data_IF_478276535520
#
_entry.id   IF_478276535520
#
_cell.length_a   1.000
_cell.length_b   1.000
_cell.length_c   1.000
_cell.angle_alpha   90.00
_cell.angle_beta   90.00
_cell.angle_gamma   90.00
#
_symmetry.space_group_name_H-M   'P 1'
#
loop_
_entity.id
_entity.type
_entity.pdbx_description
1 polymer ?
#
# COMPACT_ATOMS: atom_id res chain seq x y z
N UNK A 1 -8.23 -49.28 36.82
CA UNK A 1 -8.88 -48.08 36.61
C UNK A 1 -8.12 -47.06 36.14
N UNK A 2 -6.76 -46.71 36.20
CA UNK A 2 -6.03 -45.57 36.38
C UNK A 2 -6.09 -45.11 34.35
N UNK A 3 -5.69 -46.47 33.88
CA UNK A 3 -5.46 -46.16 32.38
C UNK A 3 -6.37 -45.67 31.10
N UNK A 4 -7.76 -46.04 31.10
CA UNK A 4 -9.11 -45.32 31.29
C UNK A 4 -9.23 -43.37 31.46
N UNK A 5 -8.49 -43.28 32.55
CA UNK A 5 -9.11 -42.04 32.64
C UNK A 5 -7.62 -41.07 32.15
N UNK A 6 -7.09 -41.40 31.91
CA UNK A 6 -5.77 -41.02 31.23
C UNK A 6 -5.88 -40.77 29.44
N UNK A 7 -6.87 -41.88 29.26
CA UNK A 7 -7.17 -41.71 27.90
C UNK A 7 -8.47 -40.97 27.35
N UNK A 8 -9.45 -40.57 28.50
CA UNK A 8 -10.22 -39.63 28.28
C UNK A 8 -10.17 -37.91 28.53
N UNK A 9 -8.98 -37.84 29.40
CA UNK A 9 -8.63 -36.29 29.63
C UNK A 9 -7.28 -36.50 27.99
N UNK A 10 -7.52 -37.17 27.21
CA UNK A 10 -6.16 -37.40 25.88
C UNK A 10 -7.29 -36.32 25.18
N UNK A 11 -8.68 -37.55 24.67
CA UNK A 11 -9.55 -36.99 23.43
C UNK A 11 -10.06 -35.70 23.93
N UNK A 12 -10.59 -35.15 25.56
CA UNK A 12 -11.11 -33.97 25.69
C UNK A 12 -9.82 -32.82 25.23
N UNK A 13 -8.68 -32.89 25.16
CA UNK A 13 -7.67 -32.50 24.91
C UNK A 13 -7.72 -31.61 23.50
N UNK A 14 -7.70 -33.26 22.99
CA UNK A 14 -7.88 -32.91 21.39
C UNK A 14 -9.05 -31.76 20.69
N UNK A 15 -10.15 -32.28 21.42
CA UNK A 15 -11.64 -31.22 21.35
C UNK A 15 -11.35 -30.21 21.33
N UNK A 16 -10.86 -29.35 22.35
CA UNK A 16 -10.52 -28.36 22.30
C UNK A 16 -8.85 -27.54 21.71
N UNK A 17 -8.67 -28.05 21.27
CA UNK A 17 -7.51 -27.26 20.38
C UNK A 17 -8.70 -26.88 18.80
N UNK A 18 -9.50 -27.81 18.66
CA UNK A 18 -10.27 -27.35 17.22
C UNK A 18 -11.28 -26.10 17.45
N UNK A 19 -11.71 -25.48 18.23
CA UNK A 19 -12.09 -24.82 19.15
C UNK A 19 -12.01 -22.89 18.72
N UNK A 20 -10.36 -22.89 18.96
CA UNK A 20 -9.58 -21.65 19.09
C UNK A 20 -9.12 -21.19 17.63
N UNK A 21 -10.17 -20.15 16.75
CA UNK A 21 -9.60 -19.41 16.38
C UNK A 21 -11.37 -18.88 15.92
N UNK A 22 -12.02 -18.07 16.42
CA UNK A 22 -12.95 -17.27 16.86
C UNK A 22 -12.04 -15.91 16.38
N UNK A 23 -11.87 -15.32 15.25
CA UNK A 23 -11.06 -14.26 15.07
C UNK A 23 -12.26 -13.15 15.27
N UNK A 24 -12.25 -12.57 16.35
CA UNK A 24 -13.50 -11.42 16.89
C UNK A 24 -13.51 -10.44 15.36
N UNK A 25 -14.58 -10.73 14.68
CA UNK A 25 -14.55 -9.38 14.02
C UNK A 25 -15.11 -8.19 14.74
N UNK A 26 -13.97 -7.64 14.84
CA UNK A 26 -14.02 -5.79 15.60
C UNK A 26 -14.86 -5.57 14.28
N UNK A 27 -16.30 -5.54 14.97
CA UNK A 27 -17.12 -4.51 14.70
C UNK A 27 -16.49 -2.86 15.08
N UNK A 28 -16.49 -2.70 13.67
CA UNK A 28 -15.18 -1.57 13.37
C UNK A 28 -16.50 -0.74 13.79
N UNK A 29 -16.64 -0.05 15.00
CA UNK A 29 -17.33 1.34 15.47
C UNK A 29 -16.58 2.68 13.97
N UNK A 30 -18.01 2.98 13.48
CA UNK A 30 -17.84 3.94 12.14
C UNK A 30 -17.88 5.01 12.56
N UNK A 31 -16.55 5.65 13.20
CA UNK A 31 -16.65 6.80 13.57
C UNK A 31 -16.68 7.71 11.26
N UNK A 32 -18.00 7.98 11.73
CA UNK A 32 -18.39 8.50 10.58
C UNK A 32 -17.70 9.98 10.25
N UNK A 33 -16.47 10.23 10.30
CA UNK A 33 -16.26 11.73 9.20
C UNK A 33 -17.48 11.70 8.13
N UNK A 34 -18.47 12.36 8.04
CA UNK A 34 -19.32 12.47 7.35
C UNK A 34 -18.80 12.39 5.82
N UNK A 35 -18.22 11.26 5.21
CA UNK A 35 -17.23 11.01 4.01
C UNK A 35 -17.91 9.99 3.14
N UNK A 36 -19.25 10.20 2.27
CA UNK A 36 -19.93 9.25 1.38
C UNK A 36 -19.05 8.91 1.01
N UNK A 37 -18.48 7.58 0.95
CA UNK A 37 -17.62 6.81 -0.10
C UNK A 37 -18.37 6.44 -1.35
N UNK A 38 -18.28 6.51 -2.28
CA UNK A 38 -19.42 5.70 -3.11
C UNK A 38 -18.98 4.52 -3.28
N UNK A 39 -19.68 3.50 -3.10
CA UNK A 39 -20.23 2.05 -2.69
C UNK A 39 -19.43 1.50 -4.46
N UNK A 40 -18.35 0.52 -3.76
CA UNK A 40 -18.11 0.08 -5.11
C UNK A 40 -17.73 -1.52 -4.88
N UNK A 41 -18.06 -2.45 -5.82
CA UNK A 41 -17.71 -3.74 -5.34
C UNK A 41 -17.13 -4.23 -7.01
N UNK A 42 -15.71 -5.02 -6.55
CA UNK A 42 -15.35 -5.46 -7.66
C UNK A 42 -16.52 -6.99 -8.04
N UNK A 43 -17.22 -7.26 -8.78
CA UNK A 43 -17.45 -8.53 -9.30
C UNK A 43 -16.30 -9.80 -9.22
N UNK A 44 -15.34 -9.57 -9.94
CA UNK A 44 -14.23 -9.96 -9.64
C UNK A 44 -13.19 -9.99 -9.41
N UNK A 45 -12.46 -10.68 -8.47
CA UNK A 45 -10.65 -10.17 -7.91
C UNK A 45 -10.18 -9.42 -9.15
N UNK A 46 -9.40 -8.70 -9.26
CA UNK A 46 -9.05 -7.86 -10.19
C UNK A 46 -7.46 -8.12 -10.47
N UNK A 47 -6.91 -8.01 -11.54
CA UNK A 47 -5.56 -8.59 -11.77
C UNK A 47 -4.77 -7.25 -11.72
N UNK A 48 -3.58 -7.42 -11.68
CA UNK A 48 -2.61 -6.39 -10.63
C UNK A 48 -1.17 -6.48 -11.62
N UNK A 49 -0.98 -4.96 -11.57
CA UNK A 49 0.51 -4.92 -12.22
C UNK A 49 1.36 -4.64 -11.22
N UNK A 50 3.00 -4.26 -10.93
CA UNK A 50 3.63 -3.83 -10.43
C UNK A 50 3.69 -2.60 -11.14
N UNK A 51 4.16 -1.79 -9.61
CA UNK A 51 4.16 -0.58 -10.18
C UNK A 51 5.99 -0.24 -9.91
N UNK A 52 6.89 -0.42 -10.89
CA UNK A 52 8.15 -0.38 -11.30
C UNK A 52 8.99 0.50 -10.54
N UNK A 53 9.74 -0.29 -10.17
CA UNK A 53 10.68 0.68 -8.96
C UNK A 53 10.12 0.36 -7.59
N UNK A 54 9.18 -0.46 -7.36
CA UNK A 54 8.16 -0.79 -6.15
C UNK A 54 7.82 -1.96 -5.88
N UNK A 55 7.26 -2.02 -4.36
CA UNK A 55 6.33 -3.39 -4.08
C UNK A 55 4.69 -2.41 -4.31
N UNK A 56 4.49 -1.75 -4.80
CA UNK A 56 2.66 -0.88 -5.36
C UNK A 56 2.33 -1.97 -6.28
N UNK A 57 0.83 -2.33 -6.25
CA UNK A 57 0.23 -3.27 -6.84
C UNK A 57 -0.77 -2.58 -7.32
N UNK A 58 -1.28 -2.63 -8.46
CA UNK A 58 -2.43 -1.89 -9.13
C UNK A 58 -3.20 -2.47 -9.69
N UNK A 59 -4.34 -2.42 -9.93
CA UNK A 59 -5.77 -2.78 -11.08
C UNK A 59 -5.71 -1.85 -11.70
N UNK A 60 -4.97 -1.49 -13.01
CA UNK A 60 -4.73 -0.98 -13.69
C UNK A 60 -5.79 -0.26 -14.83
N UNK A 61 -6.32 -1.52 -14.84
CA UNK A 61 -8.11 -1.29 -15.85
C UNK A 61 -9.54 -1.33 -14.80
N UNK A 62 -9.16 -1.03 -13.86
CA UNK A 62 -10.46 -0.70 -12.75
C UNK A 62 -11.28 0.15 -13.02
N UNK A 63 -12.26 0.88 -12.45
CA UNK A 63 -12.49 2.24 -12.78
C UNK A 63 -12.23 3.27 -11.80
N UNK A 64 -11.84 3.08 -10.58
CA UNK A 64 -11.18 2.95 -9.44
C UNK A 64 -9.85 3.31 -9.23
N UNK A 65 -9.60 4.37 -8.61
CA UNK A 65 -8.18 4.70 -7.82
C UNK A 65 -7.70 3.55 -6.92
N UNK A 66 -7.72 2.32 -6.87
CA UNK A 66 -6.84 1.80 -5.52
C UNK A 66 -5.68 1.23 -6.21
N UNK A 67 -4.96 1.42 -4.93
CA UNK A 67 -3.32 0.30 -4.84
C UNK A 67 -3.07 -0.49 -3.53
N UNK A 68 -2.65 -1.38 -3.75
CA UNK A 68 -2.13 -2.05 -2.82
C UNK A 68 -0.60 -1.70 -2.40
N UNK A 69 -0.35 -1.82 -0.87
CA UNK A 69 0.91 -1.65 -0.28
C UNK A 69 0.97 -2.18 1.01
N UNK A 70 2.28 -2.57 1.16
CA UNK A 70 2.44 -3.66 2.33
C UNK A 70 1.07 -3.98 3.59
N UNK A 71 0.23 -4.85 2.71
CA UNK A 71 -0.78 -5.65 3.66
C UNK A 71 -1.90 -5.10 3.54
N UNK A 72 -2.19 -3.69 3.04
CA UNK A 72 -3.38 -2.47 3.01
C UNK A 72 -3.47 -2.81 1.67
N UNK A 73 -4.69 -2.39 1.06
CA UNK A 73 -5.52 -1.32 -0.21
C UNK A 73 -5.71 -0.08 0.32
N UNK A 74 -5.31 0.98 -0.60
CA UNK A 74 -5.00 2.55 -0.27
C UNK A 74 -6.11 3.28 -1.71
N UNK A 75 -7.05 3.88 -1.16
CA UNK A 75 -7.47 4.82 -2.20
C UNK A 75 -7.28 6.50 -1.87
N UNK A 76 -6.79 6.88 -2.75
CA UNK A 76 -7.17 8.33 -2.88
C UNK A 76 -8.53 8.45 -3.15
N UNK A 77 -9.21 9.17 -2.47
CA UNK A 77 -10.87 9.96 -2.90
C UNK A 77 -10.82 11.06 -2.27
N UNK A 78 -11.25 12.47 -2.99
CA UNK A 78 -11.37 13.79 -2.30
C UNK A 78 -10.78 14.63 -1.82
N UNK A 79 -9.00 14.17 -1.94
CA UNK A 79 -7.69 15.08 -1.77
C UNK A 79 -7.74 13.82 -0.17
N UNK A 80 -8.13 13.10 0.06
CA UNK A 80 -8.31 12.28 1.40
C UNK A 80 -7.31 10.97 0.87
N UNK A 81 -6.56 10.33 1.86
CA UNK A 81 -6.67 9.41 2.05
C UNK A 81 -7.56 7.78 2.58
N UNK A 82 -7.75 6.64 2.12
CA UNK A 82 -8.41 5.66 2.57
C UNK A 82 -7.65 4.60 2.76
N UNK A 83 -8.06 3.58 3.39
CA UNK A 83 -7.01 2.27 3.92
C UNK A 83 -8.00 1.24 4.44
N UNK A 84 -7.98 -0.38 3.82
CA UNK A 84 -8.79 -0.98 3.92
C UNK A 84 -7.93 -2.23 4.04
N UNK A 85 -8.18 -3.59 4.20
CA UNK A 85 -7.73 -4.42 4.14
C UNK A 85 -7.88 -5.53 3.18
N UNK A 86 -9.17 -5.40 2.37
CA UNK A 86 -9.70 -6.14 1.03
C UNK A 86 -9.87 -5.16 0.01
N UNK A 87 -9.97 -4.83 -1.23
CA UNK A 87 -10.07 -4.32 -2.14
C UNK A 87 -11.62 -3.60 -1.99
N UNK A 88 -12.04 -4.06 -1.93
CA UNK A 88 -13.94 -4.24 -1.66
C UNK A 88 -13.80 -3.09 -0.10
N UNK A 89 -12.59 -3.13 0.54
CA UNK A 89 -13.68 -2.12 1.90
C UNK A 89 -13.25 -3.27 2.96
N UNK A 90 -13.43 -2.88 4.22
CA UNK A 90 -14.02 -1.38 4.73
C UNK A 90 -12.96 -0.64 4.47
N UNK A 91 -13.28 0.46 3.96
CA UNK A 91 -12.59 1.81 4.04
C UNK A 91 -11.94 2.70 5.20
N UNK A 92 -11.42 3.04 5.79
CA UNK A 92 -11.39 4.26 6.94
C UNK A 92 -10.43 4.91 6.24
N UNK A 93 -10.86 6.46 6.33
CA UNK A 93 -10.17 7.55 6.29
C UNK A 93 -8.45 7.24 7.35
N UNK A 94 -7.18 8.31 7.03
CA UNK A 94 -6.28 7.80 7.10
C UNK A 94 -5.88 9.38 6.64
N UNK A 95 -5.08 10.38 7.93
CA UNK A 95 -4.57 11.49 7.74
C UNK A 95 -3.28 11.59 6.99
N UNK A 96 -2.68 10.52 6.52
CA UNK A 96 -1.23 10.31 5.99
C UNK A 96 -1.19 9.22 5.21
N UNK A 97 -0.72 9.07 3.97
CA UNK A 97 -0.73 7.95 3.15
C UNK A 97 0.92 8.13 2.80
N UNK A 98 1.60 6.46 2.85
CA UNK A 98 2.66 6.47 2.57
C UNK A 98 3.48 6.84 1.41
N UNK A 99 4.45 7.65 1.72
CA UNK A 99 5.08 7.92 0.74
C UNK A 99 5.54 7.86 -0.38
N UNK A 100 5.72 6.48 -1.04
CA UNK A 100 5.80 5.57 -2.12
C UNK A 100 4.44 5.88 -2.80
N UNK A 101 3.36 5.75 -2.05
CA UNK A 101 2.25 6.04 -2.63
C UNK A 101 2.14 7.43 -3.48
N UNK A 102 2.21 8.69 -2.63
CA UNK A 102 2.46 10.07 -2.75
C UNK A 102 3.50 10.37 -4.20
N UNK A 103 4.71 9.49 -4.21
CA UNK A 103 5.83 9.60 -4.93
C UNK A 103 4.84 8.94 -6.17
N UNK A 104 3.97 8.26 -6.61
CA UNK A 104 3.91 7.48 -7.66
C UNK A 104 3.34 8.49 -8.95
N UNK A 105 3.59 8.03 -10.28
CA UNK A 105 3.39 8.66 -11.49
C UNK A 105 1.93 8.95 -11.47
N UNK A 106 2.04 10.20 -11.53
CA UNK A 106 -0.27 10.72 -11.84
C UNK A 106 -0.60 9.80 -12.51
N UNK A 107 -0.01 9.07 -14.01
CA UNK A 107 -0.62 8.77 -14.94
C UNK A 107 0.34 7.13 -14.82
N UNK A 108 0.04 6.65 -13.69
CA UNK A 108 1.03 5.25 -13.75
C UNK A 108 -0.02 4.18 -14.49
N UNK A 109 -1.82 3.99 -14.43
CA UNK A 109 -2.39 3.57 -14.76
C UNK A 109 -2.41 3.47 -16.02
N UNK A 110 -2.42 4.16 -16.87
CA UNK A 110 -1.81 4.51 -18.35
C UNK A 110 -0.48 4.13 -18.76
N UNK A 111 0.48 4.55 -18.03
CA UNK A 111 1.70 4.33 -18.45
C UNK A 111 2.12 2.67 -18.20
N UNK A 112 1.28 2.31 -16.99
CA UNK A 112 1.84 1.14 -16.61
C UNK A 112 0.21 -0.23 -17.51
N UNK A 113 -0.61 -0.11 -18.23
CA UNK A 113 -1.51 -0.76 -18.57
C UNK A 113 -1.16 -1.86 -19.51
N UNK A 114 0.04 -1.93 -20.10
CA UNK A 114 0.90 -3.04 -20.93
C UNK A 114 1.38 -4.30 -20.10
N UNK A 115 1.83 -3.72 -19.02
CA UNK A 115 2.92 -4.78 -17.76
C UNK A 115 2.22 -6.02 -17.69
N UNK A 116 3.22 -6.71 -17.37
CA UNK A 116 2.86 -7.89 -17.16
C UNK A 116 2.26 -8.23 -16.03
N UNK A 117 0.69 -9.11 -16.29
CA UNK A 117 -0.60 -8.50 -15.26
C UNK A 117 -0.26 -9.99 -14.15
N UNK A 118 -0.07 -9.94 -12.68
CA UNK A 118 -0.53 -10.59 -12.08
C UNK A 118 -1.90 -11.11 -11.76
N UNK A 119 -1.91 -12.78 -11.89
CA UNK A 119 -3.80 -13.15 -11.10
C UNK A 119 -3.67 -12.32 -9.64
N UNK A 120 -4.79 -12.26 -9.36
CA UNK A 120 -4.98 -11.90 -8.00
C UNK A 120 -4.68 -12.51 -7.32
N UNK A 121 -4.98 -13.72 -7.31
CA UNK A 121 -4.79 -15.52 -6.60
C UNK A 121 -3.43 -15.97 -6.43
N UNK A 122 -2.59 -15.48 -7.30
CA UNK A 122 -1.06 -16.17 -6.93
C UNK A 122 -0.22 -14.35 -6.41
N UNK A 123 -1.02 -13.09 -6.94
CA UNK A 123 -0.19 -11.87 -5.83
C UNK A 123 -0.70 -12.15 -3.90
N UNK A 124 -1.43 -12.41 -3.72
CA UNK A 124 -2.20 -12.64 -2.64
C UNK A 124 -2.03 -13.69 -1.76
N UNK A 125 -1.44 -14.59 -2.41
CA UNK A 125 -0.48 -15.99 -1.73
C UNK A 125 1.08 -15.23 -1.93
N UNK A 126 1.92 -14.55 -2.51
CA UNK A 126 2.94 -14.85 -2.67
C UNK A 126 3.40 -12.94 -2.63
N UNK A 127 2.90 -12.00 -2.40
CA UNK A 127 3.50 -11.04 -2.58
C UNK A 127 4.21 -10.61 -0.93
N UNK A 128 4.11 -10.81 0.15
CA UNK A 128 4.75 -10.91 1.34
C UNK A 128 6.40 -11.65 0.95
N UNK A 129 6.12 -12.56 0.15
CA UNK A 129 7.67 -13.28 -0.32
C UNK A 129 7.93 -12.87 -1.16
N UNK A 130 7.85 -12.40 -2.45
CA UNK A 130 8.13 -11.31 -3.33
C UNK A 130 8.86 -10.36 -2.38
N UNK A 131 8.03 -9.09 -2.16
CA UNK A 131 8.88 -7.94 -1.15
C UNK A 131 9.83 -8.82 -0.06
N UNK A 132 9.33 -9.14 0.38
CA UNK A 132 11.22 -10.00 1.12
C UNK A 132 12.07 -10.71 0.64
N UNK A 133 11.98 -11.41 -0.41
CA UNK A 133 13.34 -11.77 -1.35
C UNK A 133 13.74 -11.30 -2.64
N UNK A 134 12.66 -9.83 -2.65
CA UNK A 134 13.40 -8.56 -3.26
C UNK A 134 12.94 -9.29 -5.11
N UNK A 135 11.72 -10.11 -4.81
CA UNK A 135 11.63 -10.88 -6.06
C UNK A 135 11.31 -9.98 -7.43
N UNK A 136 10.80 -8.69 -7.53
CA UNK A 136 11.34 -7.72 -8.96
C UNK A 136 12.49 -6.93 -8.95
N UNK A 137 13.50 -7.32 -7.85
CA UNK A 137 14.55 -6.65 -8.19
C UNK A 137 15.38 -7.06 -9.58
N UNK A 138 14.98 -8.22 -10.03
CA UNK A 138 15.91 -9.27 -10.76
C UNK A 138 15.24 -8.90 -12.41
N UNK A 139 13.83 -8.17 -12.56
CA UNK A 139 13.65 -7.82 -13.85
C UNK A 139 13.97 -6.14 -14.26
N UNK A 140 14.00 -6.25 -15.71
CA UNK A 140 14.84 -4.91 -16.26
C UNK A 140 14.07 -3.94 -15.86
N UNK A 141 12.36 -4.02 -16.35
CA UNK A 141 11.64 -2.85 -16.89
C UNK A 141 11.48 -2.10 -15.21
N UNK A 142 11.35 -3.34 -13.69
CA UNK A 142 11.64 -2.91 -12.65
C UNK A 142 12.34 -2.04 -12.15
N UNK A 143 13.99 -1.97 -12.56
CA UNK A 143 15.26 -1.60 -12.27
C UNK A 143 15.10 -0.44 -12.70
N UNK A 144 14.74 -0.13 -14.63
CA UNK A 144 14.77 1.06 -15.40
C UNK A 144 13.52 2.60 -14.25
N UNK A 145 12.26 1.31 -13.52
CA UNK A 145 11.62 2.28 -12.92
C UNK A 145 12.05 2.59 -11.49
N UNK A 146 13.27 2.14 -10.88
CA UNK A 146 13.62 2.67 -9.57
C UNK A 146 14.98 3.14 -10.01
N UNK A 147 15.57 3.64 -10.87
CA UNK A 147 16.31 4.47 -11.35
C UNK A 147 15.64 5.93 -11.69
N UNK A 148 15.08 5.62 -12.49
CA UNK A 148 14.20 7.27 -12.70
C UNK A 148 13.63 7.74 -11.36
N UNK A 149 13.11 6.76 -10.44
CA UNK A 149 12.42 7.24 -9.27
C UNK A 149 13.58 8.52 -8.45
N UNK A 150 14.89 7.34 -8.59
CA UNK A 150 16.14 7.68 -7.49
C UNK A 150 16.64 9.03 -8.53
N UNK A 151 16.55 9.36 -9.70
CA UNK A 151 16.70 10.70 -10.54
C UNK A 151 16.10 11.55 -10.62
N UNK A 152 14.82 11.17 -9.90
CA UNK A 152 13.53 12.27 -9.80
C UNK A 152 13.38 13.05 -8.32
N UNK A 153 14.22 11.95 -7.51
CA UNK A 153 14.30 12.40 -6.43
C UNK A 153 15.57 13.44 -5.88
N UNK A 154 16.56 12.97 -6.94
CA UNK A 154 17.89 14.24 -6.66
C UNK A 154 17.42 14.85 -7.31
N UNK A 155 16.92 15.49 -8.50
CA UNK A 155 16.74 16.78 -9.19
C UNK A 155 15.57 17.29 -8.26
N UNK A 156 14.76 16.71 -7.35
CA UNK A 156 13.93 17.35 -6.55
C UNK A 156 14.38 18.42 -5.09
N UNK A 157 15.74 17.27 -4.63
CA UNK A 157 17.04 17.86 -3.86
C UNK A 157 17.64 18.94 -4.28
N UNK A 158 18.01 18.83 -5.19
CA UNK A 158 18.91 20.59 -6.15
C UNK A 158 18.23 21.22 -6.05
N UNK A 159 16.67 21.31 -6.61
CA UNK A 159 15.61 22.17 -6.58
C UNK A 159 15.35 22.72 -5.50
N UNK A 160 15.65 21.95 -4.60
CA UNK A 160 15.21 22.39 -2.81
C UNK A 160 16.65 23.29 -2.25
N UNK A 161 17.33 22.55 -2.50
CA UNK A 161 19.18 23.70 -1.86
C UNK A 161 19.24 24.53 -2.57
N UNK A 162 18.96 24.48 -4.85
CA UNK A 162 19.15 25.97 -4.89
C UNK A 162 17.74 26.68 -4.29
N UNK A 163 16.73 26.59 -4.02
CA UNK A 163 15.95 27.55 -3.16
C UNK A 163 16.46 27.93 -2.50
N UNK A 164 17.05 27.14 -1.19
CA UNK A 164 17.40 27.80 0.32
C UNK A 164 18.57 28.63 0.11
N UNK A 165 19.28 28.38 -0.93
CA UNK A 165 20.86 29.25 -0.99
C UNK A 165 19.82 30.68 -1.35
N UNK A 166 18.92 30.52 -2.27
CA UNK A 166 18.39 31.74 -3.03
C UNK A 166 17.36 32.31 -1.72
N UNK A 167 17.23 31.80 -0.62
CA UNK A 167 16.60 32.53 0.44
C UNK A 167 17.22 33.16 1.77
N UNK A 168 18.73 32.46 1.31
CA UNK A 168 19.72 32.57 2.43
C UNK A 168 20.12 34.01 1.74
N UNK A 169 20.86 33.92 0.64
CA UNK A 169 21.17 35.31 -0.42
C UNK A 169 20.04 36.70 -0.30
N UNK A 170 19.14 36.15 0.23
CA UNK A 170 17.95 36.83 0.35
C UNK A 170 17.71 37.81 1.32
N UNK A 171 17.97 36.90 2.90
CA UNK A 171 18.36 37.19 4.08
C UNK A 171 19.51 38.21 3.97
N UNK A 172 20.06 38.09 3.60
CA UNK A 172 22.16 38.55 3.80
C UNK A 172 21.58 39.96 3.14
N UNK A 173 21.14 40.33 2.25
CA UNK A 173 20.90 41.58 1.44
C UNK A 173 19.52 42.45 1.84
N UNK A 174 19.10 41.60 3.05
CA UNK A 174 17.38 42.24 3.55
C UNK A 174 18.50 42.65 4.73
N UNK A 175 19.02 41.95 5.45
CA UNK A 175 20.26 42.51 6.83
C UNK A 175 21.00 43.86 6.53
N UNK A 176 21.42 43.57 5.33
CA UNK A 176 22.55 44.51 4.69
C UNK A 176 21.76 45.79 4.22
N UNK A 177 20.76 45.70 3.65
CA UNK A 177 19.87 47.36 3.88
C UNK A 177 19.01 47.82 4.97
N UNK A 178 19.48 47.22 5.89
CA UNK A 178 18.63 47.56 7.27
C UNK A 178 19.17 48.07 8.22
N UNK A 179 20.47 48.28 8.12
CA UNK A 179 22.03 49.12 8.82
C UNK A 179 21.77 50.14 8.16
#
# INVERSE_FOLDING_TARGET
>A
MKRSRLALLLVMAMVIGLTGFVSESSAGVRVGIGINLPVFTFAEPPSLVVIPGTYVYAPVDADIDIVFYQGYWYRPYEGGWFRARSYNGPWRHIPRAPRVLIDLPPDYRHRYRDHSRIEYRDFNRHWRGWERNKHWERNERWREGRERREDRRERREDRREHREDRREDRRDHREHRGR
#
